data_IF_674104496017
#
_entry.id   IF_674104496017
#
_cell.length_a   1.000
_cell.length_b   1.000
_cell.length_c   1.000
_cell.angle_alpha   90.00
_cell.angle_beta   90.00
_cell.angle_gamma   90.00
#
_symmetry.space_group_name_H-M   'P 1'
#
loop_
_entity.id
_entity.type
_entity.pdbx_description
1 polymer ?
#
# COMPACT_ATOMS: atom_id res chain seq x y z
N UNK A 1 7.16 -16.65 4.17
CA UNK A 1 6.50 -15.95 2.88
C UNK A 1 5.56 -17.39 2.22
N UNK A 2 4.27 -17.30 2.74
CA UNK A 2 3.16 -18.26 2.31
C UNK A 2 3.23 -17.59 0.36
N UNK A 3 3.97 -17.89 -0.35
CA UNK A 3 3.65 -18.10 -1.67
C UNK A 3 2.91 -19.56 -1.83
N UNK A 4 1.43 -18.99 -2.64
CA UNK A 4 0.95 -20.06 -3.20
C UNK A 4 1.38 -20.37 -4.55
N UNK A 5 2.25 -21.24 -5.19
CA UNK A 5 1.99 -21.84 -6.37
C UNK A 5 1.87 -23.12 -6.20
N UNK A 6 1.03 -23.51 -7.24
CA UNK A 6 0.76 -24.75 -7.11
C UNK A 6 1.71 -25.59 -8.00
N UNK A 7 2.85 -26.51 -7.92
CA UNK A 7 3.92 -26.99 -9.29
C UNK A 7 3.20 -28.32 -9.65
N UNK A 8 3.32 -28.38 -10.80
CA UNK A 8 4.27 -30.25 -11.06
C UNK A 8 5.70 -29.86 -11.58
N UNK A 9 6.10 -30.58 -10.96
CA UNK A 9 7.76 -30.45 -10.84
C UNK A 9 8.65 -31.05 -12.45
N UNK A 10 9.48 -29.70 -11.99
CA UNK A 10 10.89 -30.11 -13.04
C UNK A 10 11.75 -29.15 -12.47
N UNK A 11 13.12 -29.86 -11.76
CA UNK A 11 13.92 -29.41 -11.28
C UNK A 11 14.61 -29.20 -12.45
N UNK A 12 15.49 -27.62 -12.44
CA UNK A 12 16.36 -27.14 -13.00
C UNK A 12 16.67 -25.83 -12.18
N UNK A 13 17.71 -25.28 -11.44
CA UNK A 13 17.52 -24.53 -10.20
C UNK A 13 18.72 -23.86 -11.33
N UNK A 14 17.95 -22.42 -11.84
CA UNK A 14 18.30 -21.14 -12.21
C UNK A 14 18.02 -20.87 -11.47
N UNK A 15 18.70 -20.11 -10.18
CA UNK A 15 18.58 -18.92 -9.00
C UNK A 15 18.33 -17.91 -9.59
N UNK A 16 17.08 -17.01 -9.91
CA UNK A 16 16.84 -15.71 -10.26
C UNK A 16 16.39 -15.17 -9.30
N UNK A 17 16.98 -14.10 -8.61
CA UNK A 17 16.99 -13.64 -7.56
C UNK A 17 15.52 -12.76 -7.97
N UNK A 18 14.43 -12.93 -7.47
CA UNK A 18 13.66 -11.73 -8.04
C UNK A 18 13.78 -10.60 -6.98
N UNK A 19 14.24 -9.93 -6.89
CA UNK A 19 14.69 -8.45 -6.35
C UNK A 19 13.10 -7.21 -6.13
N UNK A 20 12.28 -6.86 -5.78
CA UNK A 20 11.27 -6.08 -5.74
C UNK A 20 12.21 -5.00 -5.49
N UNK A 21 12.65 -4.13 -6.73
CA UNK A 21 13.06 -2.70 -6.17
C UNK A 21 12.16 -1.75 -5.40
N UNK A 22 12.00 -1.38 -4.74
CA UNK A 22 11.40 -0.64 -4.32
C UNK A 22 12.07 0.38 -4.25
N UNK A 23 12.20 1.49 -5.06
CA UNK A 23 13.54 3.38 -5.42
C UNK A 23 12.09 3.81 -4.58
N UNK A 24 13.34 4.85 -3.31
CA UNK A 24 12.99 5.58 -2.49
C UNK A 24 13.29 6.58 -3.54
N UNK A 25 12.77 8.06 -3.75
CA UNK A 25 13.23 9.07 -4.81
C UNK A 25 13.41 9.94 -3.76
N UNK A 26 13.41 9.92 -2.56
CA UNK A 26 13.75 11.14 -1.45
C UNK A 26 15.58 11.37 -1.58
N UNK A 27 16.36 10.10 -1.93
CA UNK A 27 17.75 10.47 -1.96
C UNK A 27 18.07 10.28 -0.95
N UNK A 28 18.36 9.34 0.24
CA UNK A 28 18.88 9.28 1.21
C UNK A 28 20.58 9.48 1.04
N UNK A 29 20.37 10.98 1.45
CA UNK A 29 21.77 11.43 1.87
C UNK A 29 22.03 10.50 3.21
N UNK A 30 23.22 9.46 3.81
CA UNK A 30 23.43 8.67 4.40
C UNK A 30 23.87 10.15 5.76
N UNK A 31 22.62 10.14 6.71
CA UNK A 31 23.02 10.29 8.20
C UNK A 31 21.62 9.40 9.06
N UNK A 32 22.24 8.23 9.21
CA UNK A 32 21.89 7.12 10.37
C UNK A 32 20.30 6.47 10.11
N UNK A 33 20.45 5.11 9.27
CA UNK A 33 19.30 4.38 9.19
C UNK A 33 18.17 4.42 10.49
N UNK A 34 17.19 5.22 10.45
CA UNK A 34 15.67 4.49 11.06
C UNK A 34 14.71 3.82 9.88
N UNK A 35 15.14 2.39 9.79
CA UNK A 35 13.75 1.85 9.07
C UNK A 35 12.67 2.60 9.58
N UNK A 36 11.82 2.81 8.40
CA UNK A 36 10.81 2.96 8.75
C UNK A 36 9.82 2.42 9.46
N UNK A 37 9.18 2.20 10.50
CA UNK A 37 8.77 1.82 11.54
C UNK A 37 7.29 1.15 11.29
N UNK A 38 6.76 1.52 10.11
CA UNK A 38 5.69 1.33 9.47
C UNK A 38 6.09 0.24 8.08
N UNK A 39 5.14 -0.84 8.61
CA UNK A 39 5.27 -1.49 7.02
C UNK A 39 4.04 -1.25 6.35
N UNK A 40 4.55 -1.64 4.67
CA UNK A 40 2.98 -1.26 4.02
C UNK A 40 2.86 -3.01 2.58
N UNK A 41 1.81 -3.14 3.31
CA UNK A 41 1.49 -4.55 2.30
C UNK A 41 -0.03 -3.98 1.14
N UNK A 42 0.33 -4.32 0.26
CA UNK A 42 -1.12 -4.33 -0.83
C UNK A 42 -1.07 -5.31 -1.18
N UNK A 43 -2.99 -5.49 -0.78
CA UNK A 43 -3.43 -6.85 -0.95
C UNK A 43 -4.74 -6.62 -2.00
N UNK A 44 -5.43 -7.90 -2.43
CA UNK A 44 -6.27 -7.51 -3.63
C UNK A 44 -7.61 -7.94 -2.81
N UNK A 45 -8.10 -7.99 -3.18
CA UNK A 45 -9.95 -8.63 -2.85
C UNK A 45 -10.23 -10.18 -3.99
N UNK A 46 -9.93 -9.57 -4.67
CA UNK A 46 -9.59 -10.67 -5.97
C UNK A 46 -8.30 -11.47 -6.50
N UNK A 47 -8.33 -12.87 -6.96
CA UNK A 47 -7.00 -12.88 -7.86
C UNK A 47 -7.03 -12.99 -9.19
N UNK A 48 -8.57 -13.30 -9.45
CA UNK A 48 -8.92 -12.76 -10.90
C UNK A 48 -10.05 -12.16 -11.08
N UNK A 49 -9.84 -10.96 -12.17
CA UNK A 49 -10.92 -9.88 -12.20
C UNK A 49 -11.74 -9.83 -13.49
N UNK A 50 -13.15 -9.80 -13.34
CA UNK A 50 -14.29 -9.54 -14.36
C UNK A 50 -14.48 -7.96 -15.59
N UNK A 51 -13.86 -8.13 -16.13
CA UNK A 51 -14.38 -6.68 -17.15
C UNK A 51 -15.42 -5.93 -16.84
N UNK A 52 -15.61 -4.59 -16.76
CA UNK A 52 -16.83 -3.97 -15.95
C UNK A 52 -17.12 -4.34 -14.77
N UNK A 53 -15.94 -4.82 -14.21
CA UNK A 53 -16.32 -4.52 -12.42
C UNK A 53 -15.34 -3.74 -11.68
N UNK A 54 -15.91 -3.77 -10.18
CA UNK A 54 -15.34 -2.94 -9.38
C UNK A 54 -14.74 -4.16 -8.53
N UNK A 55 -12.98 -3.77 -8.31
CA UNK A 55 -12.36 -4.71 -7.56
C UNK A 55 -11.73 -4.14 -6.23
N UNK A 56 -11.35 -3.87 -4.85
CA UNK A 56 -10.87 -3.22 -3.77
C UNK A 56 -9.50 -3.97 -3.92
N UNK A 57 -8.40 -2.87 -3.82
CA UNK A 57 -7.07 -3.08 -3.26
C UNK A 57 -6.77 -2.45 -1.67
N UNK A 58 -6.03 -3.24 -1.30
CA UNK A 58 -6.30 -2.91 0.22
C UNK A 58 -4.62 -2.58 0.65
N UNK A 59 -4.21 -1.03 1.48
CA UNK A 59 -2.98 -0.95 1.64
C UNK A 59 -3.38 -1.06 3.22
N UNK A 60 -2.75 -2.27 3.69
CA UNK A 60 -2.31 -3.17 4.97
C UNK A 60 -0.94 -1.91 5.73
N UNK A 61 -1.19 -1.51 6.64
CA UNK A 61 -0.34 -0.43 7.21
C UNK A 61 -0.11 -0.93 8.79
N UNK A 62 1.08 -1.83 8.82
CA UNK A 62 1.21 -1.91 10.09
C UNK A 62 2.26 -1.10 11.11
N UNK A 63 2.20 -0.53 12.20
CA UNK A 63 3.13 0.72 12.84
C UNK A 63 3.54 -0.35 13.78
N UNK A 64 5.12 -0.26 14.28
CA UNK A 64 5.69 -0.86 15.43
C UNK A 64 5.05 0.09 16.63
N UNK A 65 5.27 -0.72 17.74
CA UNK A 65 4.10 -0.11 19.14
C UNK A 65 4.87 1.25 19.43
N UNK A 66 3.84 1.94 19.67
CA UNK A 66 3.80 3.79 20.14
C UNK A 66 3.61 4.66 19.02
N UNK A 67 4.16 3.87 17.39
CA UNK A 67 4.22 4.64 16.20
C UNK A 67 2.67 4.68 15.46
N UNK A 68 2.31 6.16 14.86
CA UNK A 68 1.49 6.66 14.23
C UNK A 68 1.27 6.72 12.74
N UNK A 69 0.04 6.53 12.09
CA UNK A 69 0.04 7.21 10.68
C UNK A 69 -0.98 8.44 10.62
N UNK A 70 -0.82 9.32 9.92
CA UNK A 70 -2.42 9.80 10.26
C UNK A 70 -3.38 9.53 9.27
N UNK A 71 -4.61 10.15 9.37
CA UNK A 71 -6.39 10.28 8.73
C UNK A 71 -6.07 11.31 7.50
N UNK A 72 -7.41 10.95 6.80
CA UNK A 72 -7.19 12.07 5.12
C UNK A 72 -7.21 13.85 6.15
N UNK A 73 -7.66 13.91 7.03
CA UNK A 73 -8.12 15.21 7.97
C UNK A 73 -6.85 15.21 9.28
N UNK A 74 -5.88 15.15 9.75
CA UNK A 74 -4.59 14.71 10.42
C UNK A 74 -4.74 15.37 11.29
N UNK A 75 -5.15 16.71 11.38
CA UNK A 75 -5.18 18.70 12.04
C UNK A 75 -3.92 18.97 11.55
N UNK A 76 -3.37 19.89 12.52
CA UNK A 76 -2.91 20.79 12.42
C UNK A 76 -1.10 19.91 11.82
N UNK A 77 -0.50 18.77 11.88
CA UNK A 77 0.84 18.34 12.12
C UNK A 77 1.02 17.53 11.66
N UNK A 78 -0.13 16.77 10.48
CA UNK A 78 0.11 15.42 10.23
C UNK A 78 -0.45 15.74 8.32
N UNK A 79 0.28 14.74 7.58
CA UNK A 79 0.10 14.26 6.23
C UNK A 79 -0.70 12.64 5.78
N UNK A 80 -1.56 12.93 5.25
CA UNK A 80 -2.33 11.62 5.04
C UNK A 80 -1.73 10.85 4.28
N UNK A 81 -1.86 9.41 4.66
CA UNK A 81 -1.21 8.28 3.34
C UNK A 81 -1.61 8.45 1.83
N UNK A 82 -0.52 8.49 0.98
CA UNK A 82 -1.14 8.88 -0.82
C UNK A 82 -0.18 7.70 -1.39
N UNK A 83 -0.95 7.72 -2.72
CA UNK A 83 -0.22 6.54 -3.40
C UNK A 83 -0.54 6.79 -5.15
N UNK A 84 0.95 6.71 -5.43
CA UNK A 84 0.78 7.35 -6.72
C UNK A 84 0.68 5.91 -7.37
N UNK A 85 -0.27 5.33 -8.39
CA UNK A 85 -0.55 4.07 -8.55
C UNK A 85 -0.02 3.92 -10.14
N UNK A 86 0.61 3.06 -10.35
CA UNK A 86 0.85 2.77 -11.77
C UNK A 86 -0.07 1.60 -12.16
N UNK A 87 -0.71 1.58 -12.89
CA UNK A 87 -1.82 0.85 -13.45
C UNK A 87 -2.29 0.47 -14.86
N UNK A 88 -2.57 -1.08 -15.31
CA UNK A 88 -2.59 -1.14 -16.91
C UNK A 88 -3.75 -0.41 -16.95
N UNK A 89 -3.51 -0.16 -18.69
CA UNK A 89 -4.78 0.55 -19.15
C UNK A 89 -6.01 -0.34 -19.10
N UNK A 90 -6.76 0.22 -18.90
CA UNK A 90 -8.25 0.62 -18.17
C UNK A 90 -8.73 0.13 -17.17
N UNK A 91 -7.80 0.26 -16.08
CA UNK A 91 -7.74 0.33 -14.27
C UNK A 91 -7.61 1.72 -14.06
N UNK A 92 -8.46 1.69 -13.01
CA UNK A 92 -8.78 3.47 -12.80
C UNK A 92 -8.65 3.39 -11.09
N UNK A 93 -8.25 3.73 -10.39
CA UNK A 93 -8.01 4.16 -8.91
C UNK A 93 -9.14 5.03 -8.39
N UNK A 94 -9.96 4.88 -7.68
CA UNK A 94 -10.78 5.69 -6.79
C UNK A 94 -10.14 6.24 -5.62
N UNK A 95 -10.90 7.20 -5.05
CA UNK A 95 -10.50 7.72 -3.76
C UNK A 95 -9.90 6.84 -2.63
N UNK A 96 -8.82 6.87 -1.89
CA UNK A 96 -8.85 6.16 -0.77
C UNK A 96 -10.36 6.09 0.49
N UNK A 97 -10.73 5.30 0.78
CA UNK A 97 -11.57 4.55 1.55
C UNK A 97 -11.28 4.33 3.03
N UNK A 98 -11.45 5.59 3.90
CA UNK A 98 -10.88 5.73 5.19
C UNK A 98 -11.29 5.34 6.51
N UNK A 99 -10.78 3.99 6.82
CA UNK A 99 -11.67 4.00 7.82
C UNK A 99 -11.47 5.03 8.97
N UNK A 100 -12.78 4.97 10.34
CA UNK A 100 -12.52 5.89 11.49
C UNK A 100 -11.57 5.58 11.92
N UNK A 101 -10.69 6.96 12.67
CA UNK A 101 -9.67 6.84 13.28
C UNK A 101 -9.58 7.43 14.39
N UNK A 102 -8.39 7.16 15.44
CA UNK A 102 -8.14 7.66 16.42
C UNK A 102 -7.91 8.72 16.70
N UNK A 103 -8.37 9.30 17.74
CA UNK A 103 -7.82 10.81 17.95
C UNK A 103 -6.25 10.42 19.07
N UNK A 104 -5.19 11.33 18.98
CA UNK A 104 -4.49 11.08 19.71
C UNK A 104 -3.75 12.89 19.80
N UNK A 105 -2.86 12.74 20.93
CA UNK A 105 -2.63 14.22 20.75
C UNK A 105 -0.95 14.05 20.74
N UNK A 106 -0.61 15.10 19.33
CA UNK A 106 0.51 15.44 18.65
C UNK A 106 1.62 16.71 18.76
N UNK A 107 2.56 16.78 19.73
CA UNK A 107 3.42 17.94 19.53
C UNK A 107 1.94 19.09 20.14
N UNK A 108 1.61 18.68 20.81
CA UNK A 108 0.73 19.54 21.77
C UNK A 108 -0.48 20.09 21.05
N UNK A 109 -1.31 19.52 19.44
CA UNK A 109 -2.19 19.96 18.89
C UNK A 109 -2.92 18.13 19.28
N UNK A 110 -4.14 18.71 19.12
CA UNK A 110 -5.27 16.78 18.22
C UNK A 110 -5.40 16.82 17.31
N UNK A 111 -4.29 15.39 16.79
CA UNK A 111 -4.24 14.33 15.94
C UNK A 111 -5.17 13.68 15.51
N UNK A 112 -5.60 13.04 14.33
CA UNK A 112 -6.15 12.04 14.02
C UNK A 112 -5.38 11.22 13.14
N UNK A 113 -5.83 9.48 13.43
CA UNK A 113 -4.86 8.76 12.53
C UNK A 113 -4.81 7.17 12.93
N UNK A 114 -4.22 6.32 12.77
CA UNK A 114 -4.09 5.16 12.86
C UNK A 114 -2.86 4.77 13.94
N UNK A 115 -2.76 3.75 14.81
CA UNK A 115 -1.89 2.63 15.53
C UNK A 115 -2.16 1.44 15.14
N UNK A 116 -1.06 0.96 15.39
CA UNK A 116 -0.89 -0.68 15.53
C UNK A 116 -1.32 -1.44 13.53
N UNK A 117 -2.07 -1.23 13.51
CA UNK A 117 -2.69 -2.09 12.03
C UNK A 117 -4.06 -1.26 11.19
N UNK A 118 -3.71 -0.48 10.07
CA UNK A 118 -4.98 -0.33 9.22
C UNK A 118 -5.04 -0.48 7.94
N UNK A 119 -5.75 -0.51 7.54
CA UNK A 119 -6.39 -1.22 6.03
C UNK A 119 -6.84 0.05 4.97
N UNK A 120 -6.22 0.91 4.15
CA UNK A 120 -6.64 1.40 3.66
C UNK A 120 -7.21 1.43 2.15
N UNK A 121 -8.93 1.39 2.14
CA UNK A 121 -9.41 0.38 1.03
C UNK A 121 -8.95 1.55 -0.60
N UNK A 122 -8.84 1.21 -1.36
CA UNK A 122 -9.08 1.31 -3.07
C UNK A 122 -9.95 1.16 -3.91
N UNK A 123 -10.83 1.54 -4.44
CA UNK A 123 -11.74 0.87 -5.62
C UNK A 123 -11.26 1.13 -6.89
N UNK A 124 -10.58 -0.06 -7.07
CA UNK A 124 -10.07 -0.05 -8.77
C UNK A 124 -11.16 -0.15 -10.07
N UNK A 125 -11.50 0.61 -10.68
CA UNK A 125 -12.72 0.23 -11.80
C UNK A 125 -11.88 -0.15 -13.07
N UNK A 126 -12.56 -0.85 -13.05
CA UNK A 126 -11.65 -1.74 -14.29
C UNK A 126 -12.84 -1.74 -15.50
N UNK A 127 -12.34 -1.05 -16.80
CA UNK A 127 -13.14 -1.05 -17.71
C UNK A 127 -13.75 -2.32 -18.73
N UNK A 128 -14.43 -2.36 -18.84
CA UNK A 128 -15.43 -3.22 -20.02
C UNK A 128 -14.85 -4.24 -21.26
N UNK A 129 -13.42 -3.44 -21.75
CA UNK A 129 -12.89 -3.73 -23.14
C UNK A 129 -11.91 -4.11 -22.51
N UNK A 130 -11.26 -4.07 -21.52
CA UNK A 130 -10.15 -4.69 -21.16
C UNK A 130 -9.58 -5.69 -21.62
N UNK A 131 -7.90 -5.88 -21.87
CA UNK A 131 -7.75 -6.88 -22.81
C UNK A 131 -7.11 -8.20 -21.69
N UNK A 132 -7.33 -9.39 -21.97
CA UNK A 132 -7.74 -10.27 -20.82
C UNK A 132 -6.55 -10.69 -20.79
N UNK A 133 -5.86 -11.02 -19.78
CA UNK A 133 -4.46 -11.70 -19.63
C UNK A 133 -3.92 -11.56 -18.51
N UNK A 134 -2.36 -11.37 -17.91
CA UNK A 134 -2.11 -11.25 -16.48
C UNK A 134 -1.86 -9.60 -16.70
N UNK A 135 -2.29 -8.98 -15.51
CA UNK A 135 -1.84 -7.43 -15.47
C UNK A 135 -1.09 -7.32 -14.03
N UNK A 136 0.15 -6.33 -13.89
CA UNK A 136 0.28 -6.15 -12.80
C UNK A 136 -0.26 -4.98 -12.41
N UNK A 137 -0.60 -4.78 -10.92
CA UNK A 137 -0.54 -3.73 -9.76
C UNK A 137 0.46 -3.05 -9.62
N UNK A 138 0.60 -1.76 -9.33
CA UNK A 138 1.93 -1.49 -8.53
C UNK A 138 1.52 -0.10 -7.81
N UNK A 139 2.29 0.85 -6.92
CA UNK A 139 2.60 2.03 -7.22
C UNK A 139 3.33 2.38 -5.93
N UNK A 140 4.09 3.50 -5.61
CA UNK A 140 4.65 3.91 -4.84
C UNK A 140 3.57 4.76 -3.49
N UNK A 141 3.44 4.48 -2.46
CA UNK A 141 2.94 4.57 -1.44
C UNK A 141 4.07 5.40 -0.61
N UNK A 142 2.98 6.75 -0.17
CA UNK A 142 3.76 7.99 0.70
C UNK A 142 3.38 8.04 1.98
N UNK A 143 3.56 8.41 3.43
CA UNK A 143 3.09 8.57 4.93
C UNK A 143 3.91 9.16 5.21
N UNK A 144 3.44 10.33 6.45
CA UNK A 144 4.17 10.77 7.59
C UNK A 144 3.58 9.65 8.62
N UNK A 145 4.55 9.19 8.78
CA UNK A 145 4.86 8.02 10.57
C UNK A 145 5.27 9.02 11.53
N UNK A 146 4.91 9.06 12.99
CA UNK A 146 5.30 9.70 14.33
C UNK A 146 5.11 8.88 15.58
N UNK A 147 5.90 9.13 16.45
CA UNK A 147 6.28 8.17 17.59
C UNK A 147 5.61 9.40 19.24
#
# INVERSE_FOLDING_TARGET
MSVRVLGFIFFLAIGASVSAQFDDPFGGGQIGGSQAATKVKLLLSHDTIKPGSTVTAGLELTMDDGWHTYWINPGEAGIATDVEWTLPKGVTAGSIQWPTPDKFTALGSIGYGYHDKTILLVPLAIASDIALGQATISGKVSWLECK
#
